data_IF_045472350670
#
_entry.id   IF_045472350670
#
_cell.length_a   1.000
_cell.length_b   1.000
_cell.length_c   1.000
_cell.angle_alpha   90.00
_cell.angle_beta   90.00
_cell.angle_gamma   90.00
#
_symmetry.space_group_name_H-M   'P 1'
#
loop_
_entity.id
_entity.type
_entity.pdbx_description
1 polymer ?
#
# COMPACT_ATOMS: atom_id res chain seq x y z
N UNK A 1 -16.52 25.15 -5.16
CA UNK A 1 -15.12 25.96 -6.11
C UNK A 1 -13.68 25.58 -5.63
N UNK A 2 -12.81 24.95 -6.44
CA UNK A 2 -11.95 24.01 -6.26
C UNK A 2 -10.43 24.61 -6.53
N UNK A 3 -10.02 25.31 -4.85
CA UNK A 3 -8.95 25.97 -4.97
C UNK A 3 -7.65 24.59 -5.37
N UNK A 4 -7.36 24.87 -6.52
CA UNK A 4 -6.12 24.35 -6.72
C UNK A 4 -5.20 25.13 -7.45
N UNK A 5 -4.83 25.95 -6.51
CA UNK A 5 -3.50 26.85 -6.28
C UNK A 5 -2.31 26.31 -6.03
N UNK A 6 -1.85 25.79 -7.16
CA UNK A 6 -0.12 25.01 -6.90
C UNK A 6 0.75 26.63 -6.47
N UNK A 7 0.60 26.71 -5.24
CA UNK A 7 1.36 27.67 -4.36
C UNK A 7 2.96 27.47 -4.31
N UNK A 8 3.54 27.84 -5.54
CA UNK A 8 5.41 27.37 -5.58
C UNK A 8 5.75 28.43 -4.35
N UNK A 9 5.27 28.89 -3.81
CA UNK A 9 6.26 29.47 -2.56
C UNK A 9 6.44 28.93 -1.23
N UNK A 10 8.18 29.61 -1.23
CA UNK A 10 9.30 28.76 -0.28
C UNK A 10 8.38 28.52 0.91
N UNK A 11 8.91 27.43 1.79
CA UNK A 11 8.19 27.50 3.00
C UNK A 11 8.78 28.86 4.25
N UNK A 12 8.63 29.33 5.06
CA UNK A 12 9.80 30.34 6.04
C UNK A 12 10.46 29.21 5.96
N UNK A 13 11.64 30.16 6.20
CA UNK A 13 12.95 29.48 6.89
C UNK A 13 12.99 28.54 8.50
N UNK A 14 12.20 28.74 9.01
CA UNK A 14 11.50 28.03 10.38
C UNK A 14 11.48 26.51 9.46
N UNK A 15 10.47 26.35 8.72
CA UNK A 15 10.01 25.76 8.09
C UNK A 15 10.77 24.63 7.02
N UNK A 16 11.79 25.07 6.73
CA UNK A 16 12.73 24.54 5.54
C UNK A 16 13.73 24.03 6.29
N UNK A 17 14.13 24.48 7.94
CA UNK A 17 15.06 24.19 8.88
C UNK A 17 14.22 22.89 9.81
N UNK A 18 13.02 22.55 9.87
CA UNK A 18 12.90 21.50 10.40
C UNK A 18 11.96 20.64 9.72
N UNK A 19 12.23 20.35 8.11
CA UNK A 19 11.76 19.76 6.95
C UNK A 19 13.55 19.15 6.59
N UNK A 20 14.62 19.81 6.78
CA UNK A 20 16.49 19.60 6.68
C UNK A 20 16.61 18.88 8.23
N UNK A 21 16.36 19.22 9.16
CA UNK A 21 16.45 18.08 10.42
C UNK A 21 15.45 16.84 10.57
N UNK A 22 14.15 16.59 9.96
CA UNK A 22 13.43 15.54 9.67
C UNK A 22 14.03 14.96 8.68
N UNK A 23 14.90 15.25 7.60
CA UNK A 23 15.64 14.35 6.96
C UNK A 23 16.76 13.71 7.57
N UNK A 24 17.81 14.91 7.92
CA UNK A 24 18.85 14.60 8.48
C UNK A 24 19.38 13.50 9.82
N UNK A 25 18.45 13.84 10.73
CA UNK A 25 18.47 12.97 11.92
C UNK A 25 17.16 11.88 11.99
N UNK A 26 16.09 12.41 11.36
CA UNK A 26 15.09 11.14 11.17
C UNK A 26 14.77 10.56 10.04
N UNK A 27 15.86 10.40 9.29
CA UNK A 27 15.60 9.82 7.66
C UNK A 27 14.26 9.72 7.71
N UNK A 28 13.54 10.93 7.70
CA UNK A 28 12.17 10.72 6.93
C UNK A 28 12.26 10.93 5.43
N UNK A 29 11.32 9.93 4.86
CA UNK A 29 11.59 9.68 3.24
C UNK A 29 10.60 10.64 2.59
N UNK A 30 11.27 10.71 1.40
CA UNK A 30 10.28 11.73 0.51
C UNK A 30 8.86 12.05 0.79
N UNK A 31 8.21 11.02 0.47
CA UNK A 31 6.87 11.16 0.46
C UNK A 31 6.22 11.43 2.27
N UNK A 32 7.54 11.49 3.06
CA UNK A 32 7.13 12.16 4.37
C UNK A 32 7.41 13.61 4.79
N UNK A 33 8.20 13.89 4.04
CA UNK A 33 9.16 15.32 3.85
C UNK A 33 7.61 16.22 2.77
N UNK A 34 7.17 15.57 1.66
CA UNK A 34 6.33 16.03 0.76
C UNK A 34 4.36 16.12 1.89
N UNK A 35 4.97 15.02 2.60
CA UNK A 35 3.15 15.01 3.46
C UNK A 35 3.37 16.31 4.16
N UNK A 36 4.67 16.25 5.35
CA UNK A 36 4.98 17.75 6.10
C UNK A 36 4.72 19.06 5.47
N UNK A 37 5.64 18.96 4.07
CA UNK A 37 5.73 20.21 3.53
C UNK A 37 4.22 21.03 2.99
N UNK A 38 2.94 20.08 2.58
CA UNK A 38 2.18 20.05 2.58
C UNK A 38 1.13 20.68 3.49
N UNK A 39 0.83 19.61 4.61
CA UNK A 39 0.91 20.68 6.07
C UNK A 39 1.03 21.83 6.48
N UNK A 40 2.48 21.85 6.51
CA UNK A 40 3.21 23.60 6.86
C UNK A 40 2.76 24.52 6.52
N UNK A 41 2.71 24.65 5.30
CA UNK A 41 2.25 25.79 3.48
C UNK A 41 0.47 25.60 4.18
N UNK A 42 -0.29 24.69 4.27
CA UNK A 42 -1.02 24.87 4.92
C UNK A 42 -1.52 25.86 6.23
N UNK A 43 -1.10 25.87 6.98
CA UNK A 43 -0.76 25.94 8.53
C UNK A 43 0.09 27.45 8.30
N UNK A 44 0.80 27.82 7.55
CA UNK A 44 1.72 28.97 7.16
C UNK A 44 0.99 30.02 6.55
N UNK A 45 -0.27 29.41 5.93
CA UNK A 45 -1.16 30.22 4.61
C UNK A 45 -2.42 30.53 5.54
N UNK A 46 -2.82 29.87 6.68
CA UNK A 46 -3.38 30.66 7.76
C UNK A 46 -3.20 31.63 8.40
N UNK A 47 -1.85 31.33 9.05
CA UNK A 47 -1.34 32.19 10.08
C UNK A 47 -1.29 33.41 9.25
N UNK A 48 -0.69 33.63 7.88
CA UNK A 48 -0.33 35.06 7.19
C UNK A 48 -1.75 35.25 6.83
N UNK A 49 -2.73 35.06 7.05
CA UNK A 49 -4.34 35.78 6.82
C UNK A 49 -4.70 36.35 8.34
N UNK A 50 -4.15 35.97 9.53
CA UNK A 50 -3.78 36.33 10.67
C UNK A 50 -2.87 37.26 10.97
N UNK A 51 -1.79 37.75 10.66
CA UNK A 51 -0.63 38.77 10.42
C UNK A 51 0.22 37.85 11.33
N UNK A 52 -0.01 36.69 11.09
CA UNK A 52 1.04 36.21 12.24
C UNK A 52 1.51 35.05 11.17
N UNK A 53 3.29 34.91 12.21
CA UNK A 53 3.94 33.71 11.43
C UNK A 53 4.47 32.44 12.27
N UNK A 54 5.22 31.58 12.12
CA UNK A 54 5.84 30.25 13.02
C UNK A 54 6.04 31.02 14.26
N UNK A 55 6.85 32.31 14.30
CA UNK A 55 7.66 32.69 16.11
C UNK A 55 6.22 33.58 16.53
N UNK A 56 5.49 34.30 15.61
CA UNK A 56 4.55 34.58 16.52
C UNK A 56 3.07 33.90 16.93
N UNK A 57 2.80 32.71 16.25
CA UNK A 57 1.78 32.03 16.42
C UNK A 57 1.21 31.57 18.12
N UNK A 58 0.60 31.55 18.39
CA UNK A 58 -0.19 31.56 19.62
C UNK A 58 -1.19 30.18 19.82
N UNK A 59 -1.35 30.00 20.47
CA UNK A 59 -2.21 28.34 20.81
C UNK A 59 -4.21 28.70 20.48
N UNK A 60 -4.36 29.92 20.89
CA UNK A 60 -5.51 30.39 19.76
C UNK A 60 -5.55 30.19 18.74
N UNK A 61 -4.99 30.95 17.60
CA UNK A 61 -4.62 30.68 16.23
C UNK A 61 -4.22 29.31 15.79
N UNK A 62 -3.49 28.38 16.25
CA UNK A 62 -3.53 27.34 16.30
C UNK A 62 -4.50 26.14 16.26
N UNK A 63 -5.76 26.53 17.03
CA UNK A 63 -6.77 26.41 17.73
C UNK A 63 -8.17 26.42 16.17
N UNK A 64 -7.86 27.97 16.16
CA UNK A 64 -8.72 28.61 15.19
C UNK A 64 -8.41 27.82 14.08
N UNK A 65 -7.20 27.48 13.36
CA UNK A 65 -6.46 26.36 12.35
C UNK A 65 -7.01 24.87 12.31
N UNK A 66 -7.20 24.42 13.49
CA UNK A 66 -7.91 23.06 13.68
C UNK A 66 -9.50 23.44 13.23
N UNK A 67 -10.11 23.96 14.01
CA UNK A 67 -11.21 24.21 13.89
C UNK A 67 -11.68 24.67 11.95
N UNK A 68 -10.74 25.55 11.56
CA UNK A 68 -10.81 25.72 9.82
C UNK A 68 -10.64 24.41 9.18
N UNK A 69 -10.33 23.55 9.39
CA UNK A 69 -9.76 22.32 8.69
C UNK A 69 -11.04 21.36 8.96
N UNK A 70 -12.28 21.41 10.14
CA UNK A 70 -13.49 20.89 10.45
C UNK A 70 -14.41 21.35 9.72
N UNK A 71 -14.50 22.41 9.36
CA UNK A 71 -15.14 23.56 8.67
C UNK A 71 -15.18 23.08 6.91
N UNK A 72 -14.31 23.14 7.01
CA UNK A 72 -13.96 22.26 5.05
C UNK A 72 -14.21 20.90 4.98
N UNK A 73 -14.54 20.49 6.10
CA UNK A 73 -14.87 18.69 5.97
C UNK A 73 -13.29 18.35 5.95
N UNK A 74 -12.48 18.08 6.25
CA UNK A 74 -11.51 17.46 6.67
C UNK A 74 -12.17 15.97 7.79
N UNK A 75 -11.53 15.02 7.18
CA UNK A 75 -11.59 13.89 7.94
C UNK A 75 -11.53 13.89 9.76
N UNK A 76 -11.50 13.48 10.71
CA UNK A 76 -10.60 13.74 11.85
C UNK A 76 -9.03 12.99 11.85
N UNK A 77 -9.09 11.96 10.86
CA UNK A 77 -7.63 11.32 10.99
C UNK A 77 -6.81 12.63 10.66
N UNK A 78 -7.16 12.86 9.38
CA UNK A 78 -6.37 13.74 8.59
C UNK A 78 -6.01 15.17 9.78
N UNK A 79 -7.05 16.06 10.50
CA UNK A 79 -6.97 16.93 11.51
C UNK A 79 -5.52 16.20 12.25
N UNK A 80 -6.07 15.15 12.94
CA UNK A 80 -4.67 14.42 13.73
C UNK A 80 -3.59 14.45 13.23
N UNK A 81 -3.23 13.65 12.01
CA UNK A 81 -1.96 13.96 11.31
C UNK A 81 -1.53 15.32 11.35
N UNK A 82 -2.21 16.75 10.73
CA UNK A 82 -2.05 17.94 10.75
C UNK A 82 -1.28 18.35 12.54
N UNK A 83 -2.35 17.83 13.21
CA UNK A 83 -2.20 18.51 14.43
C UNK A 83 -0.51 17.56 15.18
N UNK A 84 -0.45 16.24 14.74
CA UNK A 84 0.91 16.15 14.70
C UNK A 84 2.12 16.77 14.47
N UNK A 85 1.86 16.60 13.06
CA UNK A 85 2.99 18.02 12.31
C UNK A 85 3.08 19.31 13.00
N UNK A 86 2.49 19.82 13.31
CA UNK A 86 2.39 21.26 14.46
C UNK A 86 3.24 20.71 15.57
N UNK A 87 2.71 19.89 16.24
CA UNK A 87 3.17 19.11 17.53
C UNK A 87 4.61 19.26 17.29
N UNK A 88 5.15 18.29 16.56
CA UNK A 88 6.91 18.32 15.81
C UNK A 88 7.10 19.45 15.55
N UNK A 89 6.70 20.40 14.59
CA UNK A 89 7.33 21.29 14.46
C UNK A 89 7.36 22.71 15.48
N UNK A 90 6.61 22.90 16.21
CA UNK A 90 6.52 23.90 17.40
C UNK A 90 7.50 23.36 18.72
N UNK A 91 7.66 21.88 18.56
CA UNK A 91 8.58 21.85 19.77
C UNK A 91 9.92 21.38 18.92
N UNK A 92 10.25 21.53 17.65
CA UNK A 92 11.60 21.64 17.26
C UNK A 92 11.73 23.30 17.23
N UNK A 93 10.73 24.12 17.04
CA UNK A 93 11.12 25.65 17.34
C UNK A 93 11.80 26.11 18.55
N UNK A 94 11.23 25.58 19.78
CA UNK A 94 11.75 25.22 21.05
C UNK A 94 12.65 24.72 21.89
N UNK A 95 13.27 23.53 20.70
CA UNK A 95 14.13 22.57 21.27
C UNK A 95 15.36 23.64 20.44
N UNK A 96 15.22 24.20 18.87
CA UNK A 96 16.10 25.52 18.43
C UNK A 96 16.08 26.53 19.01
N UNK A 97 16.04 26.96 20.26
CA UNK A 97 15.70 28.30 20.49
C UNK A 97 15.21 29.37 20.13
N UNK A 98 14.54 28.68 18.75
CA UNK A 98 13.56 29.98 18.02
C UNK A 98 12.44 30.62 18.60
N UNK A 99 11.97 29.83 19.65
CA UNK A 99 10.42 30.16 20.43
C UNK A 99 10.84 29.89 22.17
N UNK A 100 10.82 30.71 23.02
CA UNK A 100 10.72 30.07 24.36
C UNK A 100 9.23 29.13 24.99
N UNK A 101 8.27 29.03 24.04
CA UNK A 101 6.93 28.36 24.46
C UNK A 101 6.94 27.47 23.24
N UNK A 102 5.97 26.53 23.48
CA UNK A 102 5.34 25.37 22.73
C UNK A 102 3.90 25.72 22.69
N UNK A 103 2.98 26.61 21.81
CA UNK A 103 1.55 26.74 21.28
C UNK A 103 0.91 25.38 20.82
N UNK A 104 1.67 24.38 20.72
CA UNK A 104 1.13 23.56 20.15
C UNK A 104 1.09 22.62 21.53
N UNK A 105 1.44 22.78 22.55
CA UNK A 105 1.89 21.54 23.73
C UNK A 105 0.33 21.46 24.25
N UNK A 106 -0.46 22.18 24.06
CA UNK A 106 -1.95 22.71 25.31
C UNK A 106 -3.02 22.46 24.19
N UNK A 107 -2.93 21.78 22.93
CA UNK A 107 -4.29 21.54 21.61
C UNK A 107 -4.68 19.95 22.28
N UNK A 108 -5.99 20.22 22.08
CA UNK A 108 -6.64 18.33 22.02
C UNK A 108 -6.48 17.54 20.95
N UNK A 109 -6.37 16.40 20.81
CA UNK A 109 -6.27 15.84 20.16
C UNK A 109 -7.69 15.15 19.44
N UNK A 110 -8.24 15.43 17.88
CA UNK A 110 -9.76 14.89 17.67
C UNK A 110 -10.08 13.74 18.65
N UNK A 111 -11.34 13.41 18.58
CA UNK A 111 -12.03 12.64 19.04
C UNK A 111 -11.48 11.55 18.01
N UNK A 112 -10.70 10.65 17.52
CA UNK A 112 -10.97 9.14 16.62
C UNK A 112 -11.45 8.49 16.91
N UNK A 113 -12.62 8.11 16.64
CA UNK A 113 -13.91 6.75 16.85
C UNK A 113 -12.70 5.76 16.48
N UNK A 114 -13.28 4.45 16.80
CA UNK A 114 -12.35 3.53 16.72
C UNK A 114 -13.15 2.97 15.60
N UNK A 115 -12.85 2.88 13.81
CA UNK A 115 -13.20 2.25 13.17
C UNK A 115 -13.43 0.68 13.66
N UNK A 116 -14.33 -0.07 13.34
CA UNK A 116 -13.94 -1.75 13.24
C UNK A 116 -13.69 -1.80 12.35
N UNK A 117 -12.24 -2.86 12.53
CA UNK A 117 -11.32 -3.30 11.54
C UNK A 117 -12.23 -3.95 10.92
N UNK A 118 -12.32 -2.69 9.19
CA UNK A 118 -12.83 -3.45 8.06
C UNK A 118 -11.79 -4.51 7.26
N UNK A 119 -11.97 -5.99 8.27
CA UNK A 119 -11.10 -7.40 7.22
C UNK A 119 -12.04 -8.08 6.34
N UNK A 120 -12.11 -8.28 5.03
CA UNK A 120 -12.44 -8.88 4.23
C UNK A 120 -12.70 -10.52 4.66
N UNK A 121 -13.68 -11.41 4.74
CA UNK A 121 -13.44 -12.65 4.60
C UNK A 121 -12.58 -13.23 3.66
N UNK A 122 -12.24 -14.64 3.85
CA UNK A 122 -11.97 -15.65 2.89
C UNK A 122 -12.64 -15.70 1.89
N UNK A 123 -13.94 -15.55 2.00
CA UNK A 123 -14.95 -16.04 0.73
C UNK A 123 -15.15 -14.75 -0.21
N UNK A 124 -15.11 -13.49 0.80
CA UNK A 124 -14.77 -12.16 -0.03
C UNK A 124 -13.87 -11.96 -0.85
N UNK A 125 -12.53 -12.50 -0.35
CA UNK A 125 -11.26 -12.47 -1.36
C UNK A 125 -11.34 -12.95 -2.28
N UNK A 126 -12.04 -14.65 -2.06
CA UNK A 126 -12.30 -15.55 -3.29
C UNK A 126 -13.19 -15.07 -4.31
N UNK A 127 -14.32 -14.36 -3.89
CA UNK A 127 -15.69 -13.54 -5.04
C UNK A 127 -14.65 -12.47 -5.78
N UNK A 128 -13.37 -11.26 -4.89
CA UNK A 128 -12.99 -10.57 -5.78
C UNK A 128 -11.79 -11.05 -6.92
N UNK A 129 -11.12 -12.14 -6.25
CA UNK A 129 -10.46 -12.63 -7.27
C UNK A 129 -11.03 -13.44 -8.98
N UNK A 130 -12.29 -14.29 -8.30
CA UNK A 130 -12.91 -14.77 -9.48
C UNK A 130 -13.63 -13.37 -10.57
N UNK A 131 -14.21 -12.12 -9.67
CA UNK A 131 -14.30 -11.29 -10.68
C UNK A 131 -13.52 -10.61 -11.14
N UNK A 132 -12.14 -10.95 -10.82
CA UNK A 132 -11.14 -10.03 -11.75
C UNK A 132 -10.92 -11.10 -12.59
N UNK A 133 -11.11 -12.40 -12.71
CA UNK A 133 -10.79 -13.44 -13.96
C UNK A 133 -11.93 -12.99 -14.98
N UNK A 134 -13.21 -13.05 -14.85
CA UNK A 134 -14.51 -12.76 -15.31
C UNK A 134 -14.64 -11.59 -15.87
N UNK A 135 -14.42 -10.43 -15.76
CA UNK A 135 -14.78 -9.05 -16.06
C UNK A 135 -13.62 -8.87 -17.42
N UNK A 136 -12.67 -9.55 -17.46
CA UNK A 136 -12.09 -8.43 -18.87
C UNK A 136 -11.46 -9.98 -20.05
N UNK A 137 -12.43 -10.91 -19.78
CA UNK A 137 -12.17 -12.13 -20.81
C UNK A 137 -11.88 -12.24 -22.14
N UNK A 138 -12.61 -11.30 -23.01
CA UNK A 138 -12.33 -10.91 -24.36
C UNK A 138 -11.78 -9.82 -24.93
N UNK A 139 -10.89 -10.00 -25.79
CA UNK A 139 -10.68 -8.33 -26.34
C UNK A 139 -9.16 -8.20 -26.13
N UNK A 140 -9.09 -6.23 -25.75
CA UNK A 140 -8.12 -5.79 -25.21
C UNK A 140 -8.39 -5.86 -23.92
N UNK A 141 -9.69 -6.49 -23.09
CA UNK A 141 -9.89 -6.62 -22.24
C UNK A 141 -9.10 -8.00 -21.21
N UNK A 142 -8.51 -8.63 -22.16
CA UNK A 142 -8.44 -9.80 -21.80
C UNK A 142 -6.91 -9.75 -20.84
N UNK A 143 -6.26 -8.97 -21.43
CA UNK A 143 -4.80 -8.40 -21.02
C UNK A 143 -4.97 -7.81 -19.38
N UNK A 144 -6.03 -7.10 -19.36
CA UNK A 144 -6.11 -6.45 -17.99
C UNK A 144 -6.96 -7.23 -17.38
N UNK A 145 -7.71 -8.39 -17.59
CA UNK A 145 -8.10 -9.56 -16.50
C UNK A 145 -6.91 -10.20 -15.98
N UNK A 146 -6.08 -10.89 -16.34
CA UNK A 146 -5.30 -11.03 -16.30
C UNK A 146 -4.05 -10.56 -15.21
N UNK A 147 -3.88 -9.46 -15.81
CA UNK A 147 -3.12 -8.23 -15.33
C UNK A 147 -3.96 -8.52 -13.71
N UNK A 148 -5.36 -8.16 -12.99
CA UNK A 148 -5.79 -7.76 -12.35
C UNK A 148 -5.75 -8.92 -11.44
N UNK A 149 -5.89 -10.16 -11.98
CA UNK A 149 -5.81 -11.44 -11.07
C UNK A 149 -4.66 -11.82 -10.29
N UNK A 150 -3.60 -11.64 -11.36
CA UNK A 150 -2.37 -11.82 -11.50
C UNK A 150 -1.95 -10.58 -9.95
N UNK A 151 -2.48 -9.31 -10.20
CA UNK A 151 -1.99 -8.57 -8.93
C UNK A 151 -2.46 -9.07 -7.06
N UNK A 152 -3.78 -9.44 -7.23
CA UNK A 152 -4.62 -9.77 -6.84
C UNK A 152 -4.01 -10.78 -5.50
N UNK A 153 -3.73 -11.75 -6.30
CA UNK A 153 -3.41 -13.58 -5.92
C UNK A 153 -1.82 -13.14 -5.48
N UNK A 154 -0.71 -12.14 -5.61
CA UNK A 154 0.19 -11.78 -5.24
C UNK A 154 0.23 -10.64 -3.83
N UNK A 155 -1.14 -9.72 -4.64
CA UNK A 155 -0.98 -9.08 -2.61
C UNK A 155 -1.40 -9.59 -1.69
N UNK A 156 -2.85 -10.51 -1.91
CA UNK A 156 -3.33 -11.44 -0.91
C UNK A 156 -2.58 -12.76 -0.82
N UNK A 157 -1.72 -13.13 -1.54
CA UNK A 157 -0.99 -14.24 -1.19
C UNK A 157 0.46 -14.22 -0.16
N UNK A 158 1.19 -12.97 -0.90
CA UNK A 158 2.57 -12.45 0.09
C UNK A 158 1.99 -11.23 1.06
N UNK A 159 1.11 -10.60 0.81
CA UNK A 159 0.56 -9.15 1.56
C UNK A 159 1.74 -8.13 1.53
N UNK A 160 2.19 -7.75 0.56
CA UNK A 160 3.08 -6.72 -0.07
C UNK A 160 2.42 -5.46 0.18
N UNK A 161 2.99 -4.35 0.25
CA UNK A 161 2.86 -2.72 0.64
C UNK A 161 2.79 -2.81 -1.10
N UNK A 162 1.53 -1.95 -1.74
CA UNK A 162 0.44 -1.39 -2.81
C UNK A 162 1.68 -0.79 -3.82
N UNK A 163 2.56 -0.47 -3.27
CA UNK A 163 3.89 0.69 -4.13
C UNK A 163 5.02 -0.71 -4.44
N UNK A 164 5.19 -1.95 -3.45
CA UNK A 164 6.38 -3.12 -3.58
C UNK A 164 6.13 -3.85 -4.67
N UNK A 165 4.50 -3.98 -4.75
CA UNK A 165 3.14 -4.87 -5.71
C UNK A 165 3.66 -3.93 -7.15
N UNK A 166 3.15 -2.58 -7.78
CA UNK A 166 2.68 -2.15 -8.97
C UNK A 166 4.47 -1.52 -9.17
N UNK A 167 5.72 -1.82 -8.19
CA UNK A 167 6.91 -1.82 -8.77
C UNK A 167 7.66 -2.78 -9.02
N UNK A 168 6.96 -3.99 -8.84
CA UNK A 168 7.81 -5.23 -8.83
C UNK A 168 8.51 -5.29 -10.36
N UNK A 169 10.03 -5.19 -10.46
CA UNK A 169 10.34 -5.59 -11.63
C UNK A 169 10.27 -7.13 -12.23
N UNK A 170 10.78 -6.90 -13.71
CA UNK A 170 10.02 -8.24 -13.74
C UNK A 170 11.23 -9.49 -13.25
N UNK A 171 12.44 -8.90 -12.77
CA UNK A 171 13.47 -9.94 -12.77
C UNK A 171 13.16 -10.73 -11.27
N UNK A 172 11.97 -10.17 -10.64
CA UNK A 172 11.85 -10.38 -9.31
C UNK A 172 11.09 -11.87 -9.48
N UNK A 173 10.77 -12.38 -10.75
CA UNK A 173 10.05 -13.35 -10.64
C UNK A 173 10.98 -14.66 -12.22
N UNK A 174 11.69 -13.95 -12.97
CA UNK A 174 12.51 -15.00 -13.41
C UNK A 174 13.63 -15.92 -12.79
N UNK A 175 14.24 -15.57 -11.35
CA UNK A 175 15.30 -16.12 -10.41
C UNK A 175 14.63 -17.40 -10.15
N UNK A 176 13.62 -17.42 -9.63
CA UNK A 176 12.80 -18.32 -8.55
C UNK A 176 11.58 -18.19 -8.91
N UNK A 177 10.84 -18.88 -9.31
CA UNK A 177 9.28 -19.23 -9.51
C UNK A 177 8.72 -18.81 -8.21
N UNK A 178 9.15 -19.51 -7.03
CA UNK A 178 8.84 -19.83 -5.32
C UNK A 178 8.70 -18.35 -5.11
N UNK A 179 9.97 -17.55 -5.09
CA UNK A 179 10.11 -16.54 -4.58
C UNK A 179 9.69 -15.29 -5.16
N UNK A 180 9.46 -13.99 -4.21
CA UNK A 180 9.61 -12.87 -5.04
C UNK A 180 10.73 -12.23 -3.80
N UNK A 181 11.48 -11.52 -4.57
CA UNK A 181 12.90 -10.60 -4.18
C UNK A 181 11.65 -9.26 -4.10
N UNK A 182 11.70 -8.52 -2.74
CA UNK A 182 11.18 -7.45 -2.68
C UNK A 182 12.17 -6.37 -1.95
N UNK A 183 12.26 -5.15 -2.50
CA UNK A 183 13.05 -4.07 -1.86
C UNK A 183 12.02 -3.07 -1.43
N UNK A 184 12.43 -3.30 0.27
CA UNK A 184 11.93 -2.36 1.02
C UNK A 184 12.10 -0.72 1.32
N UNK A 185 11.85 -0.19 2.78
CA UNK A 185 12.26 1.03 3.18
C UNK A 185 13.91 0.56 3.49
N UNK A 186 14.68 1.76 2.58
CA UNK A 186 16.12 1.63 3.06
C UNK A 186 16.56 0.69 2.21
N UNK A 187 16.12 0.28 1.01
CA UNK A 187 16.94 -0.24 -0.31
C UNK A 187 16.93 -1.71 0.89
N UNK A 188 16.43 -1.90 1.77
CA UNK A 188 16.60 -3.60 2.26
C UNK A 188 15.67 -4.25 1.57
N UNK A 189 16.70 -5.86 1.03
CA UNK A 189 15.74 -6.65 0.06
C UNK A 189 15.39 -7.71 1.03
N UNK A 190 14.17 -8.71 0.85
CA UNK A 190 13.39 -9.48 1.71
C UNK A 190 12.73 -10.25 0.67
N UNK A 191 12.61 -11.52 1.18
CA UNK A 191 12.56 -13.05 0.16
C UNK A 191 11.25 -13.12 0.90
N UNK A 192 10.07 -13.43 -0.06
CA UNK A 192 8.59 -13.10 0.15
C UNK A 192 8.06 -14.65 -0.73
N UNK A 193 7.79 -16.01 0.17
CA UNK A 193 7.50 -17.02 -1.02
C UNK A 193 6.10 -16.33 -1.05
N UNK A 194 6.07 -17.44 -2.58
CA UNK A 194 4.73 -17.35 -3.66
C UNK A 194 4.04 -17.97 -3.06
N UNK A 195 2.81 -18.29 -3.17
CA UNK A 195 1.19 -19.57 -3.09
C UNK A 195 1.41 -19.48 -4.52
N UNK A 196 1.22 -21.62 -4.79
CA UNK A 196 0.74 -21.75 -5.85
C UNK A 196 0.15 -21.34 -6.91
N UNK A 197 -0.93 -20.31 -6.08
CA UNK A 197 -2.32 -19.37 -7.09
C UNK A 197 -0.80 -18.30 -7.82
N UNK A 198 -0.70 -17.55 -6.60
CA UNK A 198 0.21 -16.45 -7.23
C UNK A 198 1.01 -17.29 -8.36
N UNK A 199 1.56 -18.34 -8.41
CA UNK A 199 3.14 -18.35 -9.20
C UNK A 199 2.51 -18.89 -10.64
N UNK A 200 0.75 -19.85 -10.86
CA UNK A 200 0.09 -19.74 -11.44
C UNK A 200 -0.57 -18.19 -12.42
N UNK A 201 -0.97 -17.71 -11.97
CA UNK A 201 -1.23 -16.70 -12.23
C UNK A 201 -0.11 -15.69 -13.21
N UNK A 202 1.22 -15.44 -12.14
CA UNK A 202 2.24 -14.91 -12.87
C UNK A 202 2.51 -15.31 -13.93
N UNK A 203 2.36 -16.78 -14.12
CA UNK A 203 3.27 -17.57 -15.44
C UNK A 203 1.93 -17.56 -16.46
N UNK A 204 0.42 -17.23 -16.00
CA UNK A 204 -0.51 -16.98 -16.93
C UNK A 204 -0.17 -15.29 -17.30
N UNK A 205 -0.21 -14.29 -16.64
CA UNK A 205 0.19 -13.20 -17.01
C UNK A 205 1.48 -12.66 -17.79
N UNK A 206 2.88 -13.91 -17.57
CA UNK A 206 4.06 -13.14 -18.46
C UNK A 206 3.22 -13.53 -20.22
N UNK A 207 2.78 -14.86 -20.46
CA UNK A 207 2.20 -15.02 -21.60
C UNK A 207 1.38 -13.75 -22.38
N UNK A 208 1.41 -13.26 -21.54
CA UNK A 208 0.34 -11.63 -22.30
C UNK A 208 0.42 -10.81 -22.03
N UNK A 209 1.91 -10.56 -21.34
CA UNK A 209 2.60 -8.94 -20.99
C UNK A 209 2.80 -8.38 -21.44
N UNK A 210 3.54 -8.72 -22.50
CA UNK A 210 4.38 -7.92 -23.72
C UNK A 210 3.32 -7.61 -24.53
N UNK A 211 2.16 -8.03 -25.30
CA UNK A 211 1.08 -7.93 -25.74
C UNK A 211 0.45 -6.61 -25.03
N UNK A 212 0.41 -6.17 -23.77
CA UNK A 212 -0.20 -5.09 -23.28
C UNK A 212 0.58 -3.82 -23.27
N UNK A 213 2.03 -3.88 -23.77
CA UNK A 213 2.83 -2.94 -24.05
C UNK A 213 2.65 -2.73 -25.75
N UNK A 214 2.21 -1.51 -26.33
CA UNK A 214 1.95 -1.07 -27.66
C UNK A 214 3.34 -0.86 -27.94
N UNK A 215 3.63 -1.55 -29.45
CA UNK A 215 4.74 -0.92 -30.24
C UNK A 215 6.17 -1.77 -29.82
N UNK A 216 6.22 -3.03 -29.66
CA UNK A 216 7.28 -3.75 -28.91
C UNK A 216 8.23 -3.11 -28.00
N UNK A 217 7.50 -2.55 -27.06
CA UNK A 217 7.95 -1.41 -26.32
C UNK A 217 8.91 -2.55 -25.06
N UNK A 218 10.07 -2.77 -24.42
CA UNK A 218 10.20 -3.61 -23.46
C UNK A 218 9.89 -2.63 -21.80
N UNK A 219 9.39 -3.56 -21.30
CA UNK A 219 9.39 -3.12 -19.61
C UNK A 219 10.05 -3.68 -18.54
N UNK A 220 10.75 -3.44 -17.68
CA UNK A 220 11.74 -3.70 -16.56
C UNK A 220 10.60 -4.18 -15.70
N UNK A 221 9.12 -3.90 -15.41
CA UNK A 221 8.36 -4.15 -14.83
C UNK A 221 7.54 -4.77 -15.14
N UNK A 222 7.24 -6.09 -14.19
CA UNK A 222 6.15 -7.19 -13.97
C UNK A 222 4.77 -6.48 -14.63
N UNK A 223 4.27 -5.17 -13.97
CA UNK A 223 3.02 -4.75 -15.01
C UNK A 223 3.77 -3.53 -15.22
N UNK A 224 3.48 -3.33 -16.52
CA UNK A 224 4.27 -2.40 -16.95
C UNK A 224 2.73 -0.98 -17.15
N UNK A 225 3.16 -0.27 -17.54
CA UNK A 225 1.74 0.68 -18.03
C UNK A 225 1.99 1.81 -18.71
N UNK A 226 1.94 2.56 -19.90
CA UNK A 226 2.14 3.51 -20.99
C UNK A 226 2.01 4.52 -19.94
N UNK A 227 1.73 5.22 -19.07
CA UNK A 227 1.83 6.19 -18.24
C UNK A 227 3.56 6.41 -17.88
N UNK A 228 3.50 7.77 -17.78
CA UNK A 228 5.11 8.72 -17.55
C UNK A 228 5.95 7.55 -16.52
N UNK A 229 5.54 6.62 -15.82
CA UNK A 229 5.95 5.99 -14.54
C UNK A 229 6.72 4.62 -15.23
N UNK A 230 6.04 4.43 -16.19
CA UNK A 230 6.15 2.86 -17.29
C UNK A 230 5.63 1.50 -16.55
N UNK A 231 4.99 1.91 -15.46
CA UNK A 231 4.25 0.86 -14.37
C UNK A 231 3.34 1.44 -14.14
N UNK A 232 2.07 0.32 -13.41
CA UNK A 232 0.72 0.54 -13.19
C UNK A 232 1.05 1.30 -11.37
N UNK A 233 0.59 2.98 -11.48
CA UNK A 233 0.19 3.52 -10.73
C UNK A 233 -0.59 2.86 -9.08
N UNK A 234 -0.26 3.14 -8.17
CA UNK A 234 -1.47 3.02 -6.93
C UNK A 234 -2.61 3.50 -6.95
N UNK A 235 -2.71 4.89 -7.78
CA UNK A 235 -4.07 4.98 -7.98
C UNK A 235 -4.94 4.30 -9.00
N UNK A 236 -4.26 3.88 -10.12
CA UNK A 236 -4.68 3.03 -10.95
C UNK A 236 -5.04 1.80 -10.53
N UNK A 237 -4.06 1.40 -9.38
CA UNK A 237 -4.82 0.14 -8.97
C UNK A 237 -5.76 -0.65 -7.77
N UNK A 238 -5.95 0.76 -7.37
CA UNK A 238 -6.82 0.96 -6.22
C UNK A 238 -8.78 1.49 -7.06
N UNK A 239 -8.39 2.29 -8.49
CA UNK A 239 -9.59 2.57 -9.22
C UNK A 239 -9.79 0.64 -9.23
N UNK A 240 -8.74 0.16 -10.22
CA UNK A 240 -9.07 -1.25 -10.68
C UNK A 240 -9.50 -2.06 -9.60
N UNK A 241 -9.06 -1.86 -8.36
CA UNK A 241 -9.37 -2.92 -7.16
C UNK A 241 -11.24 -2.59 -6.86
N UNK A 242 -11.42 -1.29 -6.87
CA UNK A 242 -12.74 -0.79 -6.56
C UNK A 242 -13.50 -1.00 -7.73
N UNK A 243 -13.69 -1.30 -9.05
CA UNK A 243 -14.25 -1.87 -9.92
C UNK A 243 -14.42 -3.37 -10.23
N UNK A 244 -12.85 -4.01 -9.58
CA UNK A 244 -13.58 -5.58 -9.35
C UNK A 244 -14.17 -5.54 -7.68
N UNK A 245 -14.46 -5.38 -7.07
CA UNK A 245 -14.70 -5.25 -6.06
C UNK A 245 -16.62 -4.88 -6.24
N UNK A 246 -17.01 -3.63 -6.85
CA UNK A 246 -18.09 -3.57 -6.94
C UNK A 246 -18.74 -4.74 -8.63
N UNK A 247 -18.34 -5.65 -9.26
CA UNK A 247 -18.35 -7.00 -9.46
C UNK A 247 -18.65 -8.27 -9.32
N UNK A 248 -17.61 -8.22 -7.93
CA UNK A 248 -17.85 -9.23 -6.77
C UNK A 248 -19.46 -8.58 -5.92
N UNK A 249 -19.87 -8.13 -6.17
CA UNK A 249 -20.94 -7.89 -5.13
C UNK A 249 -20.19 -7.17 -3.51
N UNK A 250 -19.34 -6.79 -3.65
CA UNK A 250 -18.66 -6.02 -2.43
C UNK A 250 -18.57 -4.44 -2.49
N UNK A 251 -18.63 -4.16 -1.28
CA UNK A 251 -18.92 -2.27 -0.90
C UNK A 251 -17.57 -2.16 -1.16
N UNK A 252 -17.53 -1.34 -2.40
CA UNK A 252 -15.92 -0.63 -2.90
C UNK A 252 -15.31 0.01 -2.04
N UNK A 253 -16.02 0.57 -0.68
CA UNK A 253 -15.87 1.15 0.53
C UNK A 253 -14.61 0.38 1.29
N UNK A 254 -15.01 -0.69 1.54
CA UNK A 254 -14.41 -1.44 2.32
C UNK A 254 -13.15 -2.42 2.11
N UNK A 255 -13.32 -2.18 0.99
CA UNK A 255 -11.65 -2.27 -0.03
C UNK A 255 -11.00 -1.73 -0.38
N UNK A 256 -9.62 -2.01 -0.28
CA UNK A 256 -8.17 -1.00 -0.71
C UNK A 256 -7.04 -1.97 -0.58
N UNK A 257 -5.95 -1.64 -1.06
CA UNK A 257 -4.66 -2.36 -0.94
C UNK A 257 -4.20 -2.79 0.52
N UNK A 258 -4.54 -2.01 1.54
CA UNK A 258 -4.23 -1.94 2.82
C UNK A 258 -5.57 -3.26 3.81
N UNK A 259 -6.61 -3.26 3.31
CA UNK A 259 -7.96 -4.09 3.60
C UNK A 259 -6.91 -5.34 3.39
N UNK A 260 -7.06 -5.66 1.98
CA UNK A 260 -6.36 -6.38 1.79
C UNK A 260 -5.30 -7.58 2.06
N UNK A 261 -3.84 -6.49 2.43
CA UNK A 261 -3.09 -6.77 3.16
C UNK A 261 -3.04 -7.19 4.97
N UNK A 262 -3.94 -6.52 4.84
CA UNK A 262 -4.29 -6.78 6.78
C UNK A 262 -5.44 -8.21 6.69
N UNK A 263 -6.26 -8.60 5.28
CA UNK A 263 -6.92 -9.41 5.37
C UNK A 263 -6.25 -10.84 5.19
N UNK A 264 -4.76 -10.59 4.66
CA UNK A 264 -4.00 -12.06 4.68
C UNK A 264 -3.32 -12.22 5.75
N UNK A 265 -2.71 -11.07 6.36
CA UNK A 265 -2.24 -11.07 8.13
C UNK A 265 -3.06 -12.13 9.21
N UNK A 266 -4.26 -11.22 9.10
CA UNK A 266 -5.47 -12.18 9.95
C UNK A 266 -5.81 -13.73 9.64
N UNK A 267 -5.91 -13.85 8.42
CA UNK A 267 -6.25 -14.96 7.86
C UNK A 267 -4.80 -16.25 7.83
N UNK A 268 -3.84 -15.50 7.62
CA UNK A 268 -2.81 -16.24 8.45
C UNK A 268 -2.46 -16.76 9.83
N UNK A 269 -2.74 -15.70 10.99
CA UNK A 269 -2.52 -15.95 12.01
C UNK A 269 -4.38 -16.81 12.64
N UNK A 270 -5.39 -16.66 11.67
CA UNK A 270 -6.28 -17.96 12.33
C UNK A 270 -6.18 -19.04 11.10
N UNK A 271 -5.42 -18.85 10.70
CA UNK A 271 -4.49 -20.41 9.82
C UNK A 271 -3.59 -21.15 11.06
N UNK A 272 -3.53 -20.50 11.67
CA UNK A 272 -2.41 -21.17 13.07
C UNK A 272 -1.06 -20.20 13.04
N UNK A 273 -0.67 -19.43 12.13
CA UNK A 273 0.49 -18.59 11.68
C UNK A 273 1.07 -18.30 13.15
N UNK A 274 2.30 -18.23 13.06
CA UNK A 274 3.02 -17.86 14.35
C UNK A 274 2.83 -15.97 13.95
N UNK A 275 2.44 -15.20 15.08
CA UNK A 275 2.77 -13.67 14.83
C UNK A 275 4.21 -13.09 14.05
N UNK A 276 5.08 -13.58 14.56
CA UNK A 276 6.51 -13.11 14.70
C UNK A 276 6.80 -13.54 12.98
N UNK A 277 6.51 -14.78 12.23
CA UNK A 277 6.73 -15.13 10.98
C UNK A 277 5.80 -14.27 10.04
N UNK A 278 4.48 -13.81 10.45
CA UNK A 278 3.56 -12.98 9.47
C UNK A 278 4.51 -11.54 10.01
N UNK A 279 5.13 -11.06 10.88
CA UNK A 279 5.82 -9.57 10.81
C UNK A 279 6.76 -9.78 9.63
N UNK A 280 7.83 -10.88 9.80
CA UNK A 280 8.62 -11.09 9.17
C UNK A 280 8.72 -10.67 7.56
N UNK A 281 7.23 -11.67 7.21
CA UNK A 281 6.77 -11.65 5.79
C UNK A 281 6.11 -10.35 5.24
N UNK A 282 5.67 -9.36 6.31
CA UNK A 282 4.84 -7.90 6.38
C UNK A 282 6.23 -7.02 5.70
N UNK A 283 7.54 -7.26 6.52
CA UNK A 283 8.72 -6.75 6.69
C UNK A 283 8.18 -5.32 7.39
N UNK A 284 8.08 -5.92 9.18
CA UNK A 284 7.91 -4.62 9.74
C UNK A 284 9.59 -4.36 10.41
N UNK A 285 9.97 -3.31 10.47
CA UNK A 285 11.37 -3.06 10.23
C UNK A 285 11.98 -2.70 11.37
N UNK A 286 11.49 -3.21 12.75
CA UNK A 286 11.40 -3.31 14.06
C UNK A 286 12.20 -4.09 14.69
N UNK A 287 12.00 -5.18 13.94
CA UNK A 287 12.56 -6.61 14.18
C UNK A 287 14.23 -6.39 13.36
N UNK A 288 15.10 -6.32 14.04
CA UNK A 288 16.76 -6.08 13.75
C UNK A 288 16.77 -7.45 13.63
N UNK A 289 17.47 -7.44 11.93
CA UNK A 289 18.37 -8.72 11.54
C UNK A 289 18.17 -9.27 10.64
N UNK A 290 18.80 -8.56 9.77
CA UNK A 290 19.19 -8.70 8.44
C UNK A 290 19.83 -10.08 8.24
N UNK A 291 20.82 -10.75 9.02
CA UNK A 291 21.98 -11.32 9.15
C UNK A 291 21.22 -12.61 9.24
N UNK A 292 20.44 -13.08 9.74
CA UNK A 292 19.76 -14.47 9.95
C UNK A 292 18.79 -15.27 8.95
N UNK A 293 19.02 -14.75 7.14
CA UNK A 293 18.14 -15.90 6.65
C UNK A 293 18.88 -16.60 6.12
N UNK A 294 19.18 -17.83 7.28
CA UNK A 294 19.17 -19.22 6.63
C UNK A 294 18.36 -19.77 6.16
N UNK A 295 18.93 -20.88 5.12
CA UNK A 295 17.96 -21.68 4.43
C UNK A 295 17.02 -22.37 5.49
N UNK A 296 16.81 -22.24 6.92
CA UNK A 296 15.50 -23.16 8.08
C UNK A 296 14.55 -21.98 7.95
N UNK A 297 15.13 -20.87 7.85
CA UNK A 297 13.90 -19.51 7.71
C UNK A 297 12.95 -19.76 6.98
N UNK A 298 13.43 -19.63 5.04
CA UNK A 298 13.23 -20.01 4.76
C UNK A 298 12.21 -21.06 3.87
N UNK A 299 12.52 -21.89 4.39
CA UNK A 299 11.88 -23.36 4.19
C UNK A 299 10.64 -23.48 5.55
N UNK A 300 11.17 -22.75 6.42
CA UNK A 300 9.36 -22.88 7.58
C UNK A 300 8.39 -21.25 7.06
N UNK A 301 9.26 -20.58 6.23
CA UNK A 301 8.40 -19.49 5.67
C UNK A 301 7.47 -19.90 4.25
N UNK A 302 8.01 -20.60 4.09
CA UNK A 302 7.76 -21.57 2.65
C UNK A 302 6.27 -22.55 2.98
N UNK A 303 6.66 -23.42 4.31
CA UNK A 303 5.63 -24.40 4.52
C UNK A 303 4.96 -23.84 5.41
N UNK A 304 4.73 -22.20 5.89
CA UNK A 304 3.50 -21.64 6.62
C UNK A 304 2.52 -20.97 5.49
N UNK A 305 2.93 -20.79 4.22
CA UNK A 305 2.46 -20.27 3.05
C UNK A 305 1.49 -21.38 2.17
N UNK A 306 1.87 -22.61 1.93
CA UNK A 306 2.18 -23.90 1.57
C UNK A 306 0.72 -24.50 2.71
N UNK A 307 0.87 -24.34 3.64
CA UNK A 307 0.12 -25.04 5.07
C UNK A 307 -0.93 -24.60 5.82
N UNK A 308 -0.94 -23.04 5.72
CA UNK A 308 -1.51 -22.20 6.29
C UNK A 308 -2.15 -20.65 5.93
N UNK A 309 -1.59 -20.83 4.04
CA UNK A 309 -2.24 -20.01 3.34
C UNK A 309 -3.76 -20.18 3.09
N UNK A 310 -4.24 -19.02 3.24
CA UNK A 310 -5.83 -19.55 2.76
C UNK A 310 -6.58 -20.42 1.70
N UNK A 311 -5.14 -19.68 0.16
CA UNK A 311 -5.56 -20.57 -0.79
C UNK A 311 -4.97 -21.57 -1.16
N UNK A 312 -4.02 -21.84 0.24
CA UNK A 312 -3.02 -23.81 -0.08
C UNK A 312 -4.48 -24.98 -0.68
N UNK A 313 -5.47 -24.38 0.62
CA UNK A 313 -6.72 -25.24 0.16
C UNK A 313 -7.74 -25.30 -0.87
N UNK A 314 -7.38 -24.36 -1.82
CA UNK A 314 -8.48 -24.22 -3.19
C UNK A 314 -8.56 -25.23 -4.33
N UNK A 315 -6.97 -26.45 -4.05
CA UNK A 315 -7.04 -27.22 -4.94
C UNK A 315 -7.47 -28.41 -5.04
N UNK A 316 -7.71 -28.79 -3.26
CA UNK A 316 -8.39 -29.81 -2.80
C UNK A 316 -9.61 -29.97 -3.72
N UNK A 317 -10.55 -29.18 -3.98
CA UNK A 317 -11.67 -29.21 -4.41
C UNK A 317 -11.94 -29.05 -5.76
N UNK A 318 -11.12 -28.97 -6.68
CA UNK A 318 -11.17 -28.79 -7.99
C UNK A 318 -11.23 -30.57 -8.51
N UNK A 319 -12.40 -30.86 -8.65
CA UNK A 319 -12.34 -32.26 -9.54
C UNK A 319 -11.51 -32.09 -10.87
N UNK A 320 -10.81 -33.15 -11.14
CA UNK A 320 -10.41 -32.98 -12.69
C UNK A 320 -11.46 -33.01 -13.94
N UNK A 321 -10.69 -32.60 -14.76
CA UNK A 321 -12.26 -32.87 -16.08
C UNK A 321 -12.49 -33.97 -15.92
N UNK A 322 -13.49 -34.60 -16.03
CA UNK A 322 -13.76 -35.89 -16.77
C UNK A 322 -14.05 -35.42 -18.01
N UNK A 323 -12.78 -36.98 -18.65
CA UNK A 323 -12.30 -37.31 -19.77
C UNK A 323 -13.16 -37.72 -20.43
N UNK A 324 -14.39 -36.93 -21.39
CA UNK A 324 -15.17 -37.29 -21.85
C UNK A 324 -14.79 -38.25 -23.21
N UNK A 325 -13.84 -38.54 -23.78
CA UNK A 325 -13.69 -38.95 -25.04
C UNK A 325 -13.01 -40.62 -24.41
N UNK A 326 -13.58 -41.25 -24.21
CA UNK A 326 -13.46 -42.86 -24.24
C UNK A 326 -15.08 -43.66 -24.48
N UNK A 327 -15.74 -43.39 -25.54
CA UNK A 327 -16.89 -44.17 -26.28
C UNK A 327 -16.37 -44.18 -28.24
N UNK A 328 -16.30 -44.58 -28.33
CA UNK A 328 -16.50 -45.17 -29.96
C UNK A 328 -15.15 -45.61 -30.68
N UNK A 329 -15.56 -47.15 -30.70
CA UNK A 329 -14.62 -48.25 -31.41
C UNK A 329 -14.77 -49.87 -30.54
N UNK A 330 -16.03 -50.19 -31.01
CA UNK A 330 -15.95 -51.57 -31.50
C UNK A 330 -17.11 -51.65 -31.58
N UNK A 331 -17.40 -51.91 -33.18
CA UNK A 331 -18.31 -53.11 -33.82
C UNK A 331 -17.89 -52.85 -35.27
#
# INVERSE_FOLDING_TARGET
MTVRGKSSEPLPREGEAFLEMLKAERGASANTEAAYTADLRGLFAFLARRKQGPLTANAEALRAYLKSLDYVGMTPRTVARRLSVMRQFFRFLLAERMRDDDPASTLDSPKLGRPLPKVLSRAEVDRLIEASRGRFGTGRGGEDGGRMATLLEILYGTGLRVSELVTLPLSAVERDPTVLIVRGKGSKERLVPLSEPARLAIAAWLRVRDGALADGRSSRYLFPSRGRSGHLTRQRFTQLLKETALAAGIDPVRVSPHVLRHAFASHLLEGGADLRSVQLMLGHADIATTQIYTHVLDEKLRSLVRDKHPLAKRQRTAKPPVDRNRRSGDR
#
